data_IF_617708952528
#
_entry.id   IF_617708952528
#
_cell.length_a   1.000
_cell.length_b   1.000
_cell.length_c   1.000
_cell.angle_alpha   90.00
_cell.angle_beta   90.00
_cell.angle_gamma   90.00
#
_symmetry.space_group_name_H-M   'P 1'
#
loop_
_entity.id
_entity.type
_entity.pdbx_description
1 polymer ?
#
# COMPACT_ATOMS: atom_id res chain seq x y z
N UNK A 1 -28.33 -21.97 -43.19
CA UNK A 1 -28.25 -23.11 -42.26
C UNK A 1 -26.89 -23.46 -42.07
N UNK A 2 -26.92 -22.95 -41.18
CA UNK A 2 -24.86 -23.07 -40.66
C UNK A 2 -25.20 -24.02 -39.15
N UNK A 3 -24.52 -25.30 -39.45
CA UNK A 3 -24.39 -26.36 -38.60
C UNK A 3 -23.66 -25.35 -37.37
N UNK A 4 -23.48 -25.50 -36.12
CA UNK A 4 -22.51 -25.33 -35.42
C UNK A 4 -22.37 -27.13 -34.61
N UNK A 5 -21.76 -26.75 -34.33
CA UNK A 5 -20.93 -28.74 -34.11
C UNK A 5 -20.74 -28.50 -32.43
N UNK A 6 -21.80 -28.92 -32.35
CA UNK A 6 -21.35 -28.77 -30.01
C UNK A 6 -19.71 -29.56 -29.89
N UNK A 7 -18.78 -29.26 -28.98
CA UNK A 7 -18.02 -29.90 -28.36
C UNK A 7 -17.93 -30.16 -27.43
N UNK A 8 -17.97 -31.91 -27.45
CA UNK A 8 -18.41 -32.36 -26.01
C UNK A 8 -17.68 -32.41 -25.12
N UNK A 9 -18.60 -32.19 -24.02
CA UNK A 9 -18.00 -32.53 -22.44
C UNK A 9 -16.81 -32.53 -21.94
N UNK A 10 -16.68 -33.80 -22.49
CA UNK A 10 -15.65 -34.48 -21.91
C UNK A 10 -14.25 -34.24 -22.38
N UNK A 11 -13.85 -33.71 -23.56
CA UNK A 11 -13.07 -32.97 -24.17
C UNK A 11 -12.51 -31.64 -23.68
N UNK A 12 -13.47 -30.89 -22.82
CA UNK A 12 -12.94 -29.91 -21.80
C UNK A 12 -12.22 -30.11 -20.69
N UNK A 13 -12.16 -31.22 -20.54
CA UNK A 13 -12.18 -31.35 -18.92
C UNK A 13 -10.44 -32.39 -19.62
N UNK A 14 -9.74 -32.58 -20.12
CA UNK A 14 -8.54 -32.80 -20.88
C UNK A 14 -7.47 -31.65 -20.62
N UNK A 15 -7.60 -30.47 -20.60
CA UNK A 15 -6.69 -29.07 -20.84
C UNK A 15 -6.29 -28.85 -19.08
N UNK A 16 -6.71 -29.10 -18.34
CA UNK A 16 -6.89 -28.60 -16.98
C UNK A 16 -5.34 -29.10 -15.92
N UNK A 17 -4.07 -28.73 -16.04
CA UNK A 17 -2.83 -28.45 -15.38
C UNK A 17 -3.04 -29.42 -13.60
N UNK A 18 -2.15 -30.75 -13.35
CA UNK A 18 -2.26 -31.14 -12.64
C UNK A 18 -1.48 -30.29 -11.67
N UNK A 19 -2.00 -30.13 -10.17
CA UNK A 19 -1.08 -29.51 -9.59
C UNK A 19 -0.52 -29.87 -8.22
N UNK A 20 0.69 -30.58 -8.67
CA UNK A 20 1.54 -31.46 -7.97
C UNK A 20 2.99 -31.81 -8.28
N UNK A 21 3.52 -30.54 -8.14
CA UNK A 21 5.42 -30.08 -7.91
C UNK A 21 5.49 -29.70 -6.92
N UNK A 22 5.62 -29.31 -5.73
CA UNK A 22 6.54 -28.33 -5.01
C UNK A 22 6.43 -29.34 -3.48
N UNK A 23 7.57 -30.38 -3.35
CA UNK A 23 8.39 -30.97 -2.92
C UNK A 23 9.76 -30.65 -3.04
N UNK A 24 10.16 -29.36 -2.05
CA UNK A 24 11.87 -29.32 -1.62
C UNK A 24 11.85 -27.75 -0.97
N UNK A 25 11.75 -28.07 0.01
CA UNK A 25 12.42 -27.05 1.24
C UNK A 25 12.10 -27.47 2.80
N UNK A 26 11.88 -28.62 3.31
CA UNK A 26 11.98 -28.24 4.94
C UNK A 26 13.33 -28.80 5.54
N UNK A 27 14.24 -28.06 6.33
CA UNK A 27 15.15 -28.06 7.26
C UNK A 27 15.29 -26.80 7.81
N UNK A 28 15.40 -25.79 8.80
CA UNK A 28 15.76 -26.59 10.47
C UNK A 28 15.25 -25.54 11.20
N UNK A 29 14.69 -25.68 12.26
CA UNK A 29 15.35 -25.23 13.54
C UNK A 29 14.69 -23.99 14.27
N UNK A 30 13.93 -23.95 14.45
CA UNK A 30 13.55 -22.85 15.69
C UNK A 30 14.20 -22.80 16.66
N UNK A 31 14.90 -21.90 17.74
CA UNK A 31 14.62 -21.50 19.16
C UNK A 31 14.97 -19.65 19.08
N UNK A 32 14.25 -19.35 20.24
CA UNK A 32 13.39 -18.30 20.11
C UNK A 32 14.28 -17.34 20.77
N UNK A 33 13.89 -15.61 20.52
CA UNK A 33 14.24 -14.52 21.29
C UNK A 33 13.31 -13.33 20.76
N UNK A 34 13.05 -13.07 21.44
CA UNK A 34 12.70 -11.23 21.37
C UNK A 34 11.58 -10.81 20.48
N UNK A 35 10.30 -10.51 20.85
CA UNK A 35 9.61 -9.53 20.32
C UNK A 35 9.77 -8.17 19.44
N UNK A 36 9.86 -8.00 18.64
CA UNK A 36 9.39 -6.82 17.97
C UNK A 36 8.73 -6.48 16.74
N UNK A 37 7.73 -5.65 16.14
CA UNK A 37 7.56 -5.92 14.87
C UNK A 37 8.04 -4.97 14.62
N UNK A 38 8.40 -5.42 13.14
CA UNK A 38 8.93 -3.99 12.45
C UNK A 38 8.37 -3.58 11.54
N UNK A 39 8.37 -1.90 11.35
CA UNK A 39 7.28 -0.90 10.58
C UNK A 39 8.18 -0.87 9.64
N UNK A 40 7.79 -0.45 8.15
CA UNK A 40 8.59 0.48 7.44
C UNK A 40 7.86 1.60 7.26
N UNK A 41 8.73 2.27 7.87
CA UNK A 41 8.00 3.92 8.16
C UNK A 41 8.64 5.14 8.84
N UNK A 42 10.19 5.03 7.74
CA UNK A 42 10.03 6.69 7.85
C UNK A 42 11.70 6.69 6.17
N UNK A 43 11.59 7.32 5.69
CA UNK A 43 12.42 7.85 4.86
C UNK A 43 12.97 8.99 5.37
N UNK A 44 14.47 9.10 5.26
CA UNK A 44 15.02 9.92 5.91
C UNK A 44 14.93 11.36 5.06
N UNK A 45 14.43 12.17 5.32
CA UNK A 45 14.78 13.66 4.75
C UNK A 45 15.63 14.47 5.13
N UNK A 46 16.82 14.12 3.94
CA UNK A 46 17.87 14.73 4.42
C UNK A 46 17.67 16.22 4.23
N UNK A 47 17.48 16.64 5.76
CA UNK A 47 17.84 18.68 5.69
C UNK A 47 19.08 18.84 5.70
N UNK A 48 18.98 19.37 4.07
CA UNK A 48 20.18 20.35 4.12
C UNK A 48 21.04 21.24 5.30
N UNK A 49 21.28 20.93 6.70
CA UNK A 49 22.32 21.66 7.17
C UNK A 49 23.51 21.36 7.21
N UNK A 50 23.63 22.46 7.23
CA UNK A 50 25.51 22.98 7.39
C UNK A 50 26.48 21.32 8.02
N UNK A 51 27.84 21.33 7.39
CA UNK A 51 28.13 20.38 7.79
C UNK A 51 28.64 20.44 9.30
N UNK A 52 28.21 20.26 10.54
CA UNK A 52 28.64 20.36 11.87
C UNK A 52 30.69 20.43 11.85
N UNK A 53 31.24 21.20 12.42
CA UNK A 53 32.67 21.13 12.47
C UNK A 53 32.99 20.26 14.00
N UNK A 54 34.46 20.06 13.41
CA UNK A 54 34.75 18.91 13.93
C UNK A 54 36.02 19.84 15.39
N UNK A 55 35.72 19.20 16.58
CA UNK A 55 36.73 20.21 17.36
C UNK A 55 38.15 19.30 17.06
N UNK A 56 38.71 20.14 16.85
CA UNK A 56 40.74 19.62 16.32
C UNK A 56 40.82 18.99 17.81
N UNK A 57 41.42 17.69 17.53
CA UNK A 57 42.75 16.49 18.21
C UNK A 57 44.14 16.74 17.71
N UNK A 58 44.31 17.40 18.58
CA UNK A 58 45.69 18.12 18.19
C UNK A 58 46.84 16.81 18.49
N UNK A 59 47.52 15.85 17.12
CA UNK A 59 49.01 15.35 17.22
C UNK A 59 49.53 15.34 16.07
N UNK A 60 51.35 15.60 17.21
CA UNK A 60 52.00 16.18 16.21
C UNK A 60 52.92 15.44 15.63
N UNK A 61 53.15 15.67 14.49
CA UNK A 61 53.82 15.38 13.38
C UNK A 61 52.94 15.72 11.63
N UNK A 62 54.01 16.49 11.04
CA UNK A 62 53.73 17.29 9.75
C UNK A 62 53.13 16.65 8.56
N UNK A 63 51.70 16.58 8.44
CA UNK A 63 51.25 16.31 7.02
C UNK A 63 50.30 17.14 6.46
N UNK A 64 50.55 18.85 6.85
CA UNK A 64 50.12 19.57 6.33
C UNK A 64 49.45 20.22 4.77
N UNK A 65 50.78 19.56 4.85
CA UNK A 65 50.20 20.28 2.88
C UNK A 65 49.96 19.45 1.78
N UNK A 66 49.61 18.39 2.25
CA UNK A 66 48.88 17.67 0.99
C UNK A 66 46.77 17.30 1.21
N UNK A 67 46.78 17.59 2.77
CA UNK A 67 45.57 17.92 2.83
C UNK A 67 44.67 19.18 2.46
N UNK A 68 45.85 20.27 2.32
CA UNK A 68 44.93 21.33 1.63
C UNK A 68 45.07 21.82 0.62
N UNK A 69 45.70 21.21 -0.48
CA UNK A 69 45.64 20.91 -1.94
C UNK A 69 43.90 20.48 -1.96
N UNK A 70 43.85 19.08 -1.24
CA UNK A 70 42.73 18.26 -1.63
C UNK A 70 41.60 19.30 -1.22
N UNK A 71 41.44 20.07 -0.36
CA UNK A 71 40.61 21.11 0.20
C UNK A 71 40.34 21.90 -0.52
N UNK A 72 41.49 23.06 -1.60
CA UNK A 72 41.41 23.83 -2.17
C UNK A 72 40.54 22.96 -3.23
N UNK A 73 40.63 22.20 -3.87
CA UNK A 73 40.18 21.02 -4.90
C UNK A 73 38.74 21.14 -5.19
N UNK A 74 38.28 20.85 -4.05
CA UNK A 74 37.43 20.39 -3.30
C UNK A 74 36.49 21.75 -3.49
N UNK A 75 36.86 22.85 -2.76
CA UNK A 75 36.16 24.07 -2.66
C UNK A 75 35.89 24.52 -4.30
N UNK A 76 37.22 24.57 -5.32
CA UNK A 76 36.79 24.79 -6.21
C UNK A 76 36.00 24.28 -7.61
N UNK A 77 35.74 22.63 -6.93
CA UNK A 77 35.01 22.08 -7.88
C UNK A 77 33.56 22.14 -7.62
N UNK A 78 33.16 22.52 -6.02
CA UNK A 78 31.82 23.06 -5.24
C UNK A 78 31.68 24.80 -6.42
N UNK A 79 32.51 25.34 -6.34
CA UNK A 79 32.22 26.72 -6.66
C UNK A 79 31.60 26.52 -8.22
N UNK A 80 32.44 25.78 -9.17
CA UNK A 80 32.05 25.43 -10.41
C UNK A 80 30.98 24.96 -10.93
N UNK A 81 30.51 24.07 -9.91
CA UNK A 81 29.47 23.39 -10.03
C UNK A 81 28.12 23.83 -9.85
N UNK A 82 28.52 25.26 -8.52
CA UNK A 82 27.39 25.84 -7.83
C UNK A 82 27.40 26.89 -9.10
N UNK A 83 28.25 27.58 -9.79
CA UNK A 83 28.39 28.72 -10.65
C UNK A 83 27.22 27.88 -12.31
N UNK A 84 27.91 26.89 -12.58
CA UNK A 84 26.52 26.15 -13.32
C UNK A 84 25.52 25.67 -12.74
N UNK A 85 25.31 25.42 -11.96
CA UNK A 85 23.68 25.98 -11.26
C UNK A 85 22.68 26.81 -11.41
N UNK A 86 24.05 28.23 -11.19
CA UNK A 86 23.18 29.45 -11.29
C UNK A 86 22.88 29.80 -12.57
N UNK A 87 24.04 29.67 -13.35
CA UNK A 87 24.16 30.47 -15.18
C UNK A 87 22.51 29.41 -15.48
N UNK A 88 22.43 27.96 -15.38
CA UNK A 88 21.35 27.36 -15.50
C UNK A 88 20.14 27.65 -15.03
N UNK A 89 19.87 28.02 -14.09
CA UNK A 89 18.78 28.47 -13.60
C UNK A 89 18.09 30.27 -13.87
N UNK A 90 19.04 30.94 -14.14
CA UNK A 90 19.00 32.11 -14.77
C UNK A 90 18.38 32.08 -16.16
N UNK A 91 18.72 31.34 -16.77
CA UNK A 91 19.06 30.81 -18.63
C UNK A 91 17.31 30.46 -18.96
N UNK A 92 17.10 29.54 -17.53
CA UNK A 92 15.42 28.69 -17.69
C UNK A 92 14.59 29.89 -17.12
N UNK A 93 15.11 30.94 -15.98
CA UNK A 93 14.02 31.82 -15.86
C UNK A 93 13.58 33.12 -16.75
N UNK A 94 14.72 33.72 -18.15
CA UNK A 94 14.68 34.09 -19.08
C UNK A 94 14.34 33.41 -20.56
N UNK A 95 14.05 32.15 -20.04
CA UNK A 95 13.38 31.82 -21.11
C UNK A 95 14.13 30.60 -22.63
N UNK A 96 15.60 30.89 -21.58
CA UNK A 96 17.14 30.84 -22.67
C UNK A 96 17.44 29.33 -23.28
N UNK A 97 16.74 28.80 -22.01
CA UNK A 97 17.07 27.11 -21.84
C UNK A 97 15.69 26.63 -20.97
N UNK A 98 15.54 25.43 -21.98
CA UNK A 98 14.41 24.60 -21.44
C UNK A 98 14.43 24.05 -19.71
N UNK A 99 13.72 24.07 -18.85
CA UNK A 99 13.34 23.50 -17.23
C UNK A 99 14.12 22.66 -17.18
N UNK A 100 14.93 22.51 -16.17
CA UNK A 100 15.27 20.86 -15.75
C UNK A 100 14.54 20.11 -15.41
N UNK A 101 14.44 18.87 -15.51
CA UNK A 101 13.44 17.95 -15.06
C UNK A 101 13.74 16.88 -14.55
N UNK A 102 13.45 16.16 -13.80
CA UNK A 102 13.85 15.05 -13.12
C UNK A 102 12.82 13.80 -13.39
N UNK A 103 13.84 13.39 -14.58
CA UNK A 103 12.53 12.16 -15.12
C UNK A 103 12.34 11.17 -14.31
N UNK A 104 13.00 10.66 -13.63
CA UNK A 104 12.94 9.68 -12.73
C UNK A 104 12.30 9.92 -11.45
N UNK A 105 12.49 11.26 -10.90
CA UNK A 105 11.42 11.54 -9.59
C UNK A 105 9.71 11.67 -10.33
N UNK A 106 9.72 12.14 -11.58
CA UNK A 106 8.29 12.38 -12.38
C UNK A 106 7.70 10.72 -12.72
N UNK A 107 8.40 10.49 -13.04
CA UNK A 107 7.85 8.47 -13.19
C UNK A 107 7.69 8.18 -11.39
N UNK A 108 8.55 8.17 -11.07
CA UNK A 108 7.92 7.58 -9.24
C UNK A 108 6.53 8.19 -8.83
N UNK A 109 6.70 9.66 -9.10
CA UNK A 109 5.52 10.58 -8.67
C UNK A 109 4.53 9.66 -9.43
N UNK A 110 4.37 9.75 -10.94
CA UNK A 110 3.13 8.70 -11.31
C UNK A 110 2.77 7.77 -10.59
N UNK A 111 3.71 7.01 -10.31
CA UNK A 111 3.39 5.53 -9.79
C UNK A 111 2.66 5.93 -8.97
N UNK A 112 2.89 6.23 -7.89
CA UNK A 112 2.14 7.27 -6.36
C UNK A 112 0.52 7.16 -6.50
N UNK A 113 0.50 8.03 -8.37
CA UNK A 113 -0.47 8.35 -8.29
C UNK A 113 -1.53 7.31 -8.56
N UNK A 114 -0.88 6.39 -9.69
CA UNK A 114 -1.33 5.22 -10.23
C UNK A 114 -2.05 4.37 -9.19
N UNK A 115 -1.00 3.99 -8.10
CA UNK A 115 -1.05 3.59 -6.71
C UNK A 115 -2.44 3.68 -6.02
N UNK A 116 -2.15 5.18 -6.05
CA UNK A 116 -3.59 6.01 -5.48
C UNK A 116 -4.73 5.62 -5.86
N UNK A 117 -4.92 5.46 -7.56
CA UNK A 117 -6.39 5.40 -8.09
C UNK A 117 -6.55 3.96 -7.89
N UNK A 118 -5.98 3.27 -7.81
CA UNK A 118 -5.98 1.36 -7.72
C UNK A 118 -6.06 0.86 -6.26
N UNK A 119 -6.13 1.74 -4.90
CA UNK A 119 -6.30 1.65 -3.74
C UNK A 119 -7.90 2.51 -3.78
N UNK A 120 -8.13 3.56 -4.23
CA UNK A 120 -9.32 4.03 -4.32
C UNK A 120 -10.21 3.03 -4.68
N UNK A 121 -10.24 2.54 -6.07
CA UNK A 121 -10.99 1.55 -6.14
C UNK A 121 -11.34 -0.02 -5.83
N UNK A 122 -10.34 -0.20 -5.02
CA UNK A 122 -10.32 -1.32 -3.76
C UNK A 122 -11.34 -0.80 -2.78
N UNK A 123 -11.09 0.45 -2.19
CA UNK A 123 -11.87 1.30 -1.24
C UNK A 123 -13.78 0.98 -1.64
N UNK A 124 -13.38 1.73 -3.42
CA UNK A 124 -14.91 1.82 -3.81
C UNK A 124 -15.86 0.46 -3.52
N UNK A 125 -15.17 -1.05 -3.83
CA UNK A 125 -15.88 -1.91 -4.31
C UNK A 125 -15.68 -2.47 -2.68
N UNK A 126 -14.73 -2.38 -1.59
CA UNK A 126 -15.14 -2.93 -0.17
C UNK A 126 -16.29 -2.00 0.79
N UNK A 127 -16.42 -0.90 0.14
CA UNK A 127 -17.71 0.05 0.95
C UNK A 127 -19.29 -0.24 0.25
N UNK A 128 -19.06 -1.13 -0.91
CA UNK A 128 -20.42 -1.30 -1.97
C UNK A 128 -20.44 -2.84 -1.16
N UNK A 129 -19.54 -3.57 -1.10
CA UNK A 129 -19.74 -4.64 -0.60
C UNK A 129 -19.92 -4.89 0.81
N UNK A 130 -19.48 -3.92 1.78
CA UNK A 130 -19.85 -3.86 2.94
C UNK A 130 -21.59 -3.26 3.33
N UNK A 131 -21.68 -2.11 2.25
CA UNK A 131 -23.64 -2.32 2.06
C UNK A 131 -24.45 -3.18 2.13
N UNK A 132 -23.87 -4.24 0.93
CA UNK A 132 -24.85 -5.38 0.78
C UNK A 132 -24.44 -6.35 1.30
N UNK A 133 -23.64 -6.85 2.20
CA UNK A 133 -23.38 -7.88 3.34
C UNK A 133 -24.16 -7.47 4.67
N UNK A 134 -23.91 -6.05 4.86
CA UNK A 134 -25.13 -5.26 6.04
C UNK A 134 -26.61 -5.67 5.91
N UNK A 135 -26.87 -5.46 4.82
CA UNK A 135 -28.58 -5.96 4.00
C UNK A 135 -28.71 -7.67 4.40
N UNK A 136 -27.22 -8.38 4.32
CA UNK A 136 -27.43 -10.19 3.70
C UNK A 136 -27.70 -10.05 5.54
N UNK A 137 -26.77 -9.97 6.38
CA UNK A 137 -27.02 -9.91 7.43
C UNK A 137 -28.24 -9.46 8.18
N UNK A 138 -28.79 -8.64 8.09
CA UNK A 138 -29.91 -7.94 8.57
C UNK A 138 -31.12 -8.95 7.95
N UNK A 139 -30.63 -9.53 6.76
CA UNK A 139 -32.14 -10.32 6.45
C UNK A 139 -31.96 -11.74 7.22
N UNK A 140 -30.49 -12.58 7.30
CA UNK A 140 -30.58 -13.90 8.07
C UNK A 140 -30.92 -13.42 9.37
N UNK A 141 -31.43 -11.81 10.37
CA UNK A 141 -31.45 -11.94 11.41
C UNK A 141 -33.00 -12.22 11.23
N UNK A 142 -33.55 -11.70 10.72
CA UNK A 142 -35.08 -11.51 10.10
C UNK A 142 -35.95 -12.87 9.74
N UNK A 143 -35.17 -13.79 9.17
CA UNK A 143 -35.06 -15.10 8.77
C UNK A 143 -35.13 -15.99 9.92
N UNK A 144 -33.96 -15.68 10.91
CA UNK A 144 -33.98 -16.56 12.38
C UNK A 144 -34.99 -16.25 13.21
N UNK A 145 -35.56 -15.07 13.47
CA UNK A 145 -37.18 -14.59 14.16
C UNK A 145 -38.37 -15.65 13.12
N UNK A 146 -38.38 -14.81 11.94
CA UNK A 146 -39.55 -16.28 11.13
C UNK A 146 -39.59 -17.95 11.32
N UNK A 147 -38.42 -18.23 11.72
CA UNK A 147 -38.29 -19.87 11.84
C UNK A 147 -38.22 -20.09 13.09
N UNK A 148 -37.89 -19.14 14.00
CA UNK A 148 -37.96 -19.12 15.81
C UNK A 148 -39.49 -19.29 15.53
N UNK A 149 -40.32 -18.22 14.76
CA UNK A 149 -42.03 -18.33 15.19
C UNK A 149 -42.57 -19.65 14.58
N UNK A 150 -42.02 -19.96 13.50
CA UNK A 150 -42.55 -20.96 12.43
C UNK A 150 -42.72 -22.65 13.73
N UNK A 151 -41.68 -22.77 14.54
CA UNK A 151 -41.37 -23.74 15.32
C UNK A 151 -42.48 -23.72 16.45
N UNK A 152 -42.73 -22.55 16.77
CA UNK A 152 -43.86 -22.39 17.80
C UNK A 152 -45.24 -23.35 17.30
N UNK A 153 -45.69 -23.22 16.12
CA UNK A 153 -46.74 -23.33 15.21
C UNK A 153 -47.01 -24.43 14.52
N UNK A 154 -45.71 -24.78 14.40
CA UNK A 154 -45.89 -26.51 13.69
C UNK A 154 -45.01 -27.35 14.80
N UNK A 155 -45.51 -28.21 15.65
CA UNK A 155 -44.84 -28.61 16.63
C UNK A 155 -44.02 -29.99 15.77
N UNK A 156 -44.88 -30.41 14.78
CA UNK A 156 -44.22 -31.87 13.79
C UNK A 156 -42.96 -31.05 12.85
N UNK A 157 -42.49 -30.04 12.98
CA UNK A 157 -41.34 -29.41 12.32
C UNK A 157 -40.61 -28.89 13.20
N UNK A 158 -40.77 -28.45 14.39
CA UNK A 158 -40.45 -27.70 15.60
C UNK A 158 -39.01 -28.00 15.45
N UNK A 159 -38.48 -29.15 15.01
CA UNK A 159 -36.54 -29.27 15.33
C UNK A 159 -36.04 -28.41 14.06
N UNK A 160 -36.52 -28.65 13.12
CA UNK A 160 -35.94 -28.70 12.37
C UNK A 160 -35.94 -26.97 11.82
N UNK A 161 -36.99 -26.29 12.36
CA UNK A 161 -36.79 -24.98 12.35
C UNK A 161 -36.23 -23.98 13.10
N UNK A 162 -36.10 -24.91 14.52
CA UNK A 162 -35.39 -24.39 15.70
C UNK A 162 -34.08 -24.29 14.72
N UNK A 163 -33.91 -25.42 14.31
CA UNK A 163 -32.11 -25.87 13.89
C UNK A 163 -31.88 -24.95 12.82
N UNK A 164 -32.27 -24.58 12.11
CA UNK A 164 -32.48 -23.56 10.80
C UNK A 164 -32.39 -21.80 11.70
N UNK A 165 -33.47 -21.62 12.52
CA UNK A 165 -32.99 -20.77 13.55
C UNK A 165 -31.86 -19.86 13.95
N UNK A 166 -31.00 -21.12 14.76
CA UNK A 166 -29.92 -21.20 15.35
C UNK A 166 -29.17 -20.96 14.16
N UNK A 167 -29.11 -21.79 13.27
CA UNK A 167 -28.04 -21.32 12.00
C UNK A 167 -27.97 -19.99 11.37
N UNK A 168 -29.36 -19.58 11.22
CA UNK A 168 -28.84 -17.82 10.84
C UNK A 168 -29.04 -16.76 11.83
N UNK A 169 -29.11 -17.25 13.75
CA UNK A 169 -28.46 -16.30 14.37
C UNK A 169 -27.24 -16.18 14.08
N UNK A 170 -26.45 -17.64 14.37
CA UNK A 170 -24.96 -17.78 14.29
C UNK A 170 -24.11 -17.19 12.89
N UNK A 171 -24.65 -17.05 11.61
CA UNK A 171 -24.06 -16.18 10.44
C UNK A 171 -25.00 -14.90 10.59
N UNK A 172 -25.58 -14.25 11.56
CA UNK A 172 -25.45 -13.01 11.78
C UNK A 172 -24.59 -12.52 12.65
N UNK A 173 -24.70 -13.11 13.89
CA UNK A 173 -23.44 -13.13 14.89
C UNK A 173 -21.63 -13.30 14.12
N UNK A 174 -21.18 -14.37 12.73
CA UNK A 174 -20.16 -13.86 12.77
C UNK A 174 -20.24 -12.64 11.56
N UNK A 175 -21.25 -12.25 10.96
CA UNK A 175 -21.37 -11.45 10.32
C UNK A 175 -21.25 -10.11 10.60
N UNK A 176 -21.75 -9.52 11.86
CA UNK A 176 -21.42 -8.54 12.38
C UNK A 176 -19.64 -8.43 12.60
N UNK A 177 -19.30 -9.35 12.81
CA UNK A 177 -17.65 -9.57 13.18
C UNK A 177 -16.98 -9.16 12.13
N UNK A 178 -17.21 -9.71 10.76
CA UNK A 178 -16.91 -9.33 9.72
C UNK A 178 -17.09 -7.88 8.82
N UNK A 179 -18.45 -7.79 9.40
CA UNK A 179 -18.37 -6.23 8.82
C UNK A 179 -17.80 -4.91 9.96
N UNK A 180 -17.52 -5.29 10.61
CA UNK A 180 -16.59 -4.85 11.70
C UNK A 180 -15.36 -4.41 11.41
N UNK A 181 -14.76 -5.56 10.89
CA UNK A 181 -13.12 -5.53 10.41
C UNK A 181 -13.41 -4.72 8.47
N UNK A 182 -14.24 -5.40 8.14
CA UNK A 182 -14.50 -3.85 6.65
C UNK A 182 -14.77 -2.64 7.05
N UNK A 183 -15.72 -2.46 7.65
CA UNK A 183 -15.12 -0.98 8.34
C UNK A 183 -14.03 -0.41 8.50
N UNK A 184 -13.08 -1.34 9.79
CA UNK A 184 -12.09 -0.81 10.12
C UNK A 184 -10.64 -1.08 8.91
N UNK A 185 -10.96 -1.70 7.64
CA UNK A 185 -10.32 -1.72 6.20
C UNK A 185 -10.43 -0.36 5.33
N UNK A 186 -11.88 -0.22 5.53
CA UNK A 186 -12.11 0.66 4.70
C UNK A 186 -11.89 2.30 5.14
N UNK A 187 -11.54 2.40 6.84
CA UNK A 187 -11.59 3.58 7.42
C UNK A 187 -10.29 3.79 7.39
N UNK A 188 -8.86 2.71 7.60
CA UNK A 188 -7.91 2.58 7.31
C UNK A 188 -6.98 2.65 5.90
N UNK A 189 -7.75 2.12 4.75
CA UNK A 189 -7.46 2.52 3.39
C UNK A 189 -7.93 3.59 3.14
N UNK A 190 -9.00 4.27 3.37
CA UNK A 190 -9.60 5.85 3.52
C UNK A 190 -7.90 6.72 3.58
N UNK A 191 -7.60 6.73 5.08
CA UNK A 191 -6.58 7.38 5.58
C UNK A 191 -5.38 7.04 4.53
N UNK A 192 -5.27 5.87 4.67
CA UNK A 192 -3.35 6.35 3.29
C UNK A 192 -3.87 6.87 2.49
N UNK A 193 -5.08 6.44 1.39
CA UNK A 193 -5.35 7.62 0.48
C UNK A 193 -5.62 9.06 0.28
N UNK A 194 -6.36 9.21 1.45
CA UNK A 194 -6.89 10.66 1.26
C UNK A 194 -6.05 11.40 2.42
N UNK A 195 -5.20 10.78 3.23
CA UNK A 195 -4.43 11.53 3.93
C UNK A 195 -3.00 11.52 3.68
N UNK A 196 -2.42 10.46 3.87
CA UNK A 196 -1.09 9.95 3.78
C UNK A 196 -0.25 10.43 2.23
N UNK A 197 -1.03 9.47 1.34
CA UNK A 197 -0.36 10.17 0.00
C UNK A 197 -0.89 10.80 -0.64
N UNK A 198 -2.20 12.22 0.04
CA UNK A 198 -2.35 13.16 -0.55
C UNK A 198 -1.10 14.25 0.13
N UNK A 199 -0.76 14.14 1.40
CA UNK A 199 -0.21 14.91 2.36
C UNK A 199 1.56 14.79 1.31
N UNK A 200 1.59 13.63 0.89
CA UNK A 200 2.92 13.35 0.08
C UNK A 200 2.79 14.44 -0.96
N UNK A 201 1.63 14.12 -1.91
CA UNK A 201 1.74 14.88 -3.25
C UNK A 201 1.66 16.66 -3.10
N UNK A 202 0.67 16.93 -2.27
CA UNK A 202 1.12 18.19 -2.08
C UNK A 202 2.39 18.99 -1.59
N UNK A 203 3.26 17.92 -0.69
CA UNK A 203 5.01 18.03 -0.60
C UNK A 203 5.82 18.07 -2.27
N UNK A 204 5.13 17.42 -2.94
CA UNK A 204 5.60 17.30 -3.71
C UNK A 204 5.65 18.57 -4.92
N UNK A 205 4.01 18.75 -4.31
CA UNK A 205 3.75 19.99 -5.48
C UNK A 205 4.16 21.57 -4.88
N UNK A 206 4.60 20.99 -3.61
CA UNK A 206 5.12 22.77 -2.73
C UNK A 206 6.86 22.48 -3.38
N UNK A 207 7.70 21.28 -3.21
CA UNK A 207 9.06 21.33 -3.83
C UNK A 207 9.29 21.76 -5.54
N UNK A 208 7.95 21.32 -6.27
CA UNK A 208 7.82 21.80 -7.51
C UNK A 208 7.86 23.46 -8.12
N UNK A 209 7.20 23.84 -7.26
CA UNK A 209 6.79 24.87 -7.02
C UNK A 209 7.85 26.32 -6.07
N UNK A 210 8.96 25.87 -5.74
CA UNK A 210 9.90 26.49 -4.89
C UNK A 210 11.06 26.11 -5.95
N UNK A 211 10.96 25.69 -7.02
CA UNK A 211 12.13 25.07 -7.68
C UNK A 211 12.13 26.02 -8.77
#
# INVERSE_FOLDING_TARGET
MASHSERSIHEMLKDTPSMNESNSAIHTGTEPRGFRPNHPNSLPLRNASAPATPSPVLSPNGDIMKNGASKIDTIRNWSISTYKCTRQLMMEKLGKSTRTVDSELEAQIEQLRDTQRKYLSVLRLTRAMSSHFHHVVQTQHALAEAFSDLAQKSPELQEEFLYNSETQRNLTKNGEILLSALNFFISSVNTLCNKTIEDTLITIKQYETAR
#
